data_IF_856735330604
#
_entry.id   IF_856735330604
#
_cell.length_a   1.000
_cell.length_b   1.000
_cell.length_c   1.000
_cell.angle_alpha   90.00
_cell.angle_beta   90.00
_cell.angle_gamma   90.00
#
_symmetry.space_group_name_H-M   'P 1'
#
loop_
_entity.id
_entity.type
_entity.pdbx_description
1 polymer ?
#
# COMPACT_ATOMS: atom_id res chain seq x y z
N UNK A 1 -36.64 -7.75 2.06
CA UNK A 1 -35.43 -8.80 1.48
C UNK A 1 -34.15 -8.25 2.83
N UNK A 2 -33.75 -6.85 3.07
CA UNK A 2 -33.01 -7.19 4.34
C UNK A 2 -33.07 -7.68 5.47
N UNK A 3 -33.80 -7.49 6.14
CA UNK A 3 -34.93 -7.86 6.88
C UNK A 3 -34.65 -9.67 7.08
N UNK A 4 -34.97 -10.68 5.92
CA UNK A 4 -34.96 -11.66 6.01
C UNK A 4 -33.54 -11.95 5.64
N UNK A 5 -32.39 -11.39 5.17
CA UNK A 5 -30.80 -11.85 5.07
C UNK A 5 -30.41 -11.44 6.59
N UNK A 6 -30.53 -10.57 7.88
CA UNK A 6 -30.78 -10.00 9.05
C UNK A 6 -30.80 -11.27 9.67
N UNK A 7 -32.10 -12.15 9.40
CA UNK A 7 -32.64 -13.47 9.82
C UNK A 7 -31.80 -14.28 9.69
N UNK A 8 -31.32 -14.25 8.04
CA UNK A 8 -30.39 -15.76 8.07
C UNK A 8 -28.87 -15.66 8.18
N UNK A 9 -28.58 -14.27 8.50
CA UNK A 9 -27.32 -14.39 9.07
C UNK A 9 -26.85 -14.44 10.52
N UNK A 10 -28.38 -14.27 11.29
CA UNK A 10 -28.43 -14.65 12.45
C UNK A 10 -28.35 -15.89 13.28
N UNK A 11 -29.37 -16.39 12.13
CA UNK A 11 -29.37 -18.12 12.56
C UNK A 11 -27.96 -18.98 11.76
N UNK A 12 -26.90 -18.01 11.39
CA UNK A 12 -25.67 -18.92 10.89
C UNK A 12 -24.57 -18.71 12.07
N UNK A 13 -24.92 -18.15 12.84
CA UNK A 13 -24.03 -17.81 14.60
C UNK A 13 -22.71 -16.80 13.75
N UNK A 14 -22.86 -16.28 13.33
CA UNK A 14 -21.29 -15.69 12.36
C UNK A 14 -21.72 -14.07 13.04
N UNK A 15 -19.96 -13.85 13.27
CA UNK A 15 -19.88 -12.53 14.02
C UNK A 15 -20.38 -11.56 13.73
N UNK A 16 -20.24 -10.43 14.34
CA UNK A 16 -20.77 -8.77 14.33
C UNK A 16 -20.11 -9.13 13.03
N UNK A 17 -19.09 -8.87 12.83
CA UNK A 17 -17.85 -8.88 11.15
C UNK A 17 -18.50 -9.18 10.08
N UNK A 18 -18.50 -10.03 10.29
CA UNK A 18 -19.08 -11.27 9.24
C UNK A 18 -20.88 -10.25 8.67
N UNK A 19 -21.92 -9.81 9.47
CA UNK A 19 -22.86 -9.03 9.42
C UNK A 19 -22.98 -8.39 8.66
N UNK A 20 -22.20 -7.44 9.43
CA UNK A 20 -21.74 -5.79 8.95
C UNK A 20 -21.38 -5.62 7.43
N UNK A 21 -19.80 -6.57 7.15
CA UNK A 21 -19.59 -7.18 5.59
C UNK A 21 -20.69 -7.22 5.11
N UNK A 22 -21.97 -8.51 5.42
CA UNK A 22 -22.52 -9.06 4.35
C UNK A 22 -23.80 -7.68 4.10
N UNK A 23 -23.92 -6.82 5.20
CA UNK A 23 -24.89 -6.08 4.81
C UNK A 23 -23.79 -4.99 4.20
N UNK A 24 -22.75 -4.24 4.46
CA UNK A 24 -22.01 -2.94 3.69
C UNK A 24 -22.34 -4.01 1.83
N UNK A 25 -22.04 -4.77 1.65
CA UNK A 25 -21.98 -5.20 0.09
C UNK A 25 -23.40 -5.59 -0.59
N UNK A 26 -23.99 -6.33 0.22
CA UNK A 26 -25.62 -6.19 -0.42
C UNK A 26 -26.17 -4.31 -0.45
N UNK A 27 -26.07 -3.40 0.96
CA UNK A 27 -26.03 -1.87 0.66
C UNK A 27 -25.65 -1.62 -0.86
N UNK A 28 -24.26 -1.78 -1.43
CA UNK A 28 -23.75 -1.55 -2.11
C UNK A 28 -24.37 -2.23 -3.73
N UNK A 29 -24.62 -3.15 -3.31
CA UNK A 29 -25.10 -3.79 -4.81
C UNK A 29 -26.22 -3.04 -5.02
N UNK A 30 -27.64 -2.74 -3.97
CA UNK A 30 -28.78 -2.49 -3.90
C UNK A 30 -28.87 -0.84 -4.29
N UNK A 31 -27.56 -0.05 -4.02
CA UNK A 31 -27.61 0.99 -4.42
C UNK A 31 -27.41 1.37 -5.87
N UNK A 32 -26.05 0.24 -6.52
CA UNK A 32 -25.88 0.25 -7.80
C UNK A 32 -26.82 0.33 -9.12
N UNK A 33 -27.52 -1.04 -8.36
CA UNK A 33 -28.98 -1.24 -9.22
C UNK A 33 -30.29 -0.09 -9.27
N UNK A 34 -30.18 0.75 -8.07
CA UNK A 34 -31.33 1.24 -8.02
C UNK A 34 -31.57 2.69 -8.52
N UNK A 35 -29.80 2.82 -9.06
CA UNK A 35 -29.35 4.03 -9.71
C UNK A 35 -29.57 3.62 -11.69
N UNK A 36 -29.05 2.35 -11.96
CA UNK A 36 -29.47 1.81 -13.17
C UNK A 36 -30.79 1.72 -13.67
N UNK A 37 -31.62 1.45 -12.69
CA UNK A 37 -33.02 1.11 -13.01
C UNK A 37 -34.02 2.71 -12.66
N UNK A 38 -33.52 3.25 -11.87
CA UNK A 38 -34.23 4.76 -11.63
C UNK A 38 -35.40 4.00 -10.11
N UNK A 39 -34.99 2.89 -10.08
CA UNK A 39 -36.21 2.52 -9.32
C UNK A 39 -35.30 3.05 -7.73
N UNK A 40 -36.79 2.90 -6.52
CA UNK A 40 -36.33 3.19 -4.96
C UNK A 40 -35.87 1.20 -4.86
N UNK A 41 -35.13 1.25 -3.79
CA UNK A 41 -34.57 0.13 -3.17
C UNK A 41 -35.47 -1.09 -2.70
N UNK A 42 -36.99 -0.47 -2.37
CA UNK A 42 -37.99 -1.13 -1.74
C UNK A 42 -38.69 -1.30 -3.07
N UNK A 43 -38.64 -1.02 -4.41
CA UNK A 43 -39.69 -1.17 -5.82
C UNK A 43 -38.83 -1.74 -6.70
N UNK A 44 -37.30 -1.85 -6.60
CA UNK A 44 -36.51 -2.66 -7.41
C UNK A 44 -36.98 -4.04 -7.76
N UNK A 45 -37.92 -4.37 -8.61
CA UNK A 45 -38.06 -5.60 -8.94
C UNK A 45 -36.76 -7.04 -9.70
N UNK A 46 -36.64 -7.54 -8.71
CA UNK A 46 -35.33 -7.99 -8.83
C UNK A 46 -35.48 -9.31 -10.02
N UNK A 47 -35.41 -8.65 -11.04
CA UNK A 47 -35.74 -9.34 -12.52
C UNK A 47 -34.50 -10.66 -12.21
N UNK A 48 -33.36 -9.67 -12.15
CA UNK A 48 -32.41 -10.84 -12.87
C UNK A 48 -30.70 -10.61 -11.99
N UNK A 49 -30.56 -10.25 -11.06
CA UNK A 49 -29.07 -9.44 -10.57
C UNK A 49 -29.47 -10.10 -8.78
N UNK A 50 -30.20 -9.52 -8.14
CA UNK A 50 -30.37 -9.75 -6.97
C UNK A 50 -31.42 -11.00 -6.05
N UNK A 51 -31.15 -11.93 -6.84
CA UNK A 51 -32.05 -12.96 -6.90
C UNK A 51 -32.15 -13.57 -5.20
N UNK A 52 -32.77 -14.50 -4.96
CA UNK A 52 -32.00 -15.34 -3.83
C UNK A 52 -30.75 -15.69 -3.65
N UNK A 53 -30.26 -16.50 -5.04
CA UNK A 53 -28.86 -16.71 -5.31
C UNK A 53 -27.69 -15.92 -4.53
N UNK A 54 -27.86 -14.49 -5.14
CA UNK A 54 -27.05 -13.61 -4.82
C UNK A 54 -27.15 -13.16 -3.20
N UNK A 55 -28.01 -12.94 -2.30
CA UNK A 55 -28.12 -13.14 -1.22
C UNK A 55 -27.52 -14.77 -0.90
N UNK A 56 -27.74 -15.51 -1.19
CA UNK A 56 -27.30 -16.82 -0.90
C UNK A 56 -25.24 -16.54 -1.18
N UNK A 57 -24.97 -16.25 -2.25
CA UNK A 57 -23.62 -16.32 -3.14
C UNK A 57 -22.58 -15.25 -1.64
N UNK A 58 -23.00 -13.97 -1.47
CA UNK A 58 -22.96 -13.31 -0.63
C UNK A 58 -22.69 -13.81 0.58
N UNK A 59 -24.00 -13.96 1.54
CA UNK A 59 -23.63 -14.96 2.76
C UNK A 59 -23.08 -15.45 2.60
N UNK A 60 -22.65 -17.22 1.96
CA UNK A 60 -22.16 -17.89 1.90
C UNK A 60 -21.20 -17.86 1.70
N UNK A 61 -20.65 -17.38 1.04
CA UNK A 61 -19.04 -16.84 0.92
C UNK A 61 -18.78 -16.32 2.15
N UNK A 62 -19.08 -15.12 2.78
CA UNK A 62 -18.44 -15.05 4.24
C UNK A 62 -18.93 -15.56 5.24
N UNK A 63 -19.47 -16.47 5.33
CA UNK A 63 -19.96 -17.58 6.14
C UNK A 63 -18.46 -18.35 6.10
N UNK A 64 -18.40 -19.26 4.81
CA UNK A 64 -17.49 -19.85 4.83
C UNK A 64 -15.80 -19.37 4.89
N UNK A 65 -15.52 -18.31 4.61
CA UNK A 65 -14.18 -17.46 5.05
C UNK A 65 -13.92 -17.53 6.43
N UNK A 66 -15.17 -17.18 6.94
CA UNK A 66 -14.91 -17.00 8.71
C UNK A 66 -15.06 -18.16 9.40
N UNK A 67 -16.23 -19.05 8.76
CA UNK A 67 -15.51 -20.84 9.51
C UNK A 67 -14.37 -21.50 9.34
N UNK A 68 -13.17 -20.74 8.60
CA UNK A 68 -12.10 -21.17 8.00
C UNK A 68 -11.15 -19.79 8.41
N UNK A 69 -11.65 -19.06 9.24
CA UNK A 69 -10.61 -17.73 9.83
C UNK A 69 -10.20 -17.07 8.93
N UNK A 70 -10.54 -16.95 7.43
CA UNK A 70 -9.60 -16.23 6.44
C UNK A 70 -10.52 -15.09 6.20
N UNK A 71 -12.20 -14.78 6.91
CA UNK A 71 -12.33 -13.14 7.09
C UNK A 71 -12.05 -11.75 7.60
N UNK A 72 -10.93 -12.22 8.29
CA UNK A 72 -9.95 -11.07 9.02
C UNK A 72 -8.46 -11.21 8.70
N UNK A 73 -7.90 -11.81 7.28
CA UNK A 73 -6.80 -11.91 7.01
C UNK A 73 -6.77 -10.60 5.80
N UNK A 74 -5.44 -9.81 5.24
CA UNK A 74 -5.07 -9.50 4.01
C UNK A 74 -5.61 -10.54 3.06
N UNK A 75 -6.45 -10.08 2.47
CA UNK A 75 -6.67 -10.09 0.64
C UNK A 75 -6.22 -9.42 -0.01
N UNK A 76 -5.54 -10.65 -1.37
CA UNK A 76 -4.96 -9.26 -2.09
C UNK A 76 -6.08 -9.88 -4.04
N UNK A 77 -6.16 -8.71 -4.36
CA UNK A 77 -6.95 -8.80 -6.02
C UNK A 77 -5.90 -8.12 -6.74
N UNK A 78 -6.21 -8.96 -8.08
CA UNK A 78 -5.13 -8.44 -9.32
C UNK A 78 -6.10 -7.71 -10.15
N UNK A 79 -6.17 -6.86 -10.98
CA UNK A 79 -7.65 -6.67 -11.92
C UNK A 79 -7.85 -7.59 -12.53
N UNK A 80 -9.18 -6.99 -12.86
CA UNK A 80 -9.96 -8.83 -13.06
C UNK A 80 -10.41 -7.98 -14.70
N UNK A 81 -10.73 -8.84 -15.19
CA UNK A 81 -11.65 -8.82 -16.63
C UNK A 81 -13.01 -8.94 -16.88
N UNK A 82 -13.66 -7.41 -17.64
CA UNK A 82 -14.63 -7.34 -17.43
C UNK A 82 -15.09 -8.29 -18.61
N UNK A 83 -14.35 -8.55 -19.30
CA UNK A 83 -15.38 -9.18 -20.94
C UNK A 83 -15.36 -8.13 -21.82
N UNK A 84 -16.11 -8.19 -22.67
CA UNK A 84 -16.24 -7.32 -24.19
C UNK A 84 -17.89 -7.41 -24.67
N UNK A 85 -17.60 -6.73 -25.36
CA UNK A 85 -18.65 -6.92 -26.55
C UNK A 85 -20.71 -6.06 -26.77
N UNK A 86 -21.17 -7.23 -26.35
CA UNK A 86 -22.63 -6.80 -25.74
C UNK A 86 -23.56 -8.09 -25.46
N UNK A 87 -24.21 -7.59 -24.31
CA UNK A 87 -25.25 -8.54 -23.90
C UNK A 87 -26.54 -8.29 -23.48
N UNK A 88 -27.57 -9.41 -23.78
CA UNK A 88 -28.89 -8.94 -24.18
C UNK A 88 -29.72 -9.35 -22.90
N UNK A 89 -30.40 -8.61 -22.35
CA UNK A 89 -31.65 -8.69 -21.41
C UNK A 89 -32.83 -7.97 -21.45
N UNK A 90 -33.74 -8.00 -20.55
CA UNK A 90 -35.13 -7.87 -20.50
C UNK A 90 -35.11 -6.08 -20.89
N UNK A 91 -34.54 -5.63 -20.65
CA UNK A 91 -34.05 -3.84 -21.11
C UNK A 91 -33.20 -3.61 -22.35
N UNK A 92 -33.14 -4.62 -23.33
CA UNK A 92 -32.60 -4.64 -24.51
C UNK A 92 -31.37 -4.92 -24.45
N UNK A 93 -30.20 -4.36 -25.12
CA UNK A 93 -28.69 -4.99 -25.67
C UNK A 93 -28.27 -3.83 -25.24
N UNK A 94 -26.94 -4.43 -24.33
CA UNK A 94 -25.72 -3.32 -23.62
C UNK A 94 -25.00 -3.29 -23.70
N UNK A 95 -23.71 -2.71 -23.53
CA UNK A 95 -21.91 -3.12 -23.62
C UNK A 95 -21.81 -3.69 -22.68
N UNK A 96 -21.12 -4.48 -22.84
CA UNK A 96 -19.68 -5.17 -21.45
C UNK A 96 -19.29 -4.17 -21.22
N UNK A 97 -18.45 -3.99 -19.95
CA UNK A 97 -19.07 -4.09 -18.54
C UNK A 97 -20.25 -3.18 -18.83
N UNK A 98 -21.50 -4.05 -18.17
CA UNK A 98 -22.99 -3.70 -17.70
C UNK A 98 -23.30 -2.34 -16.67
N UNK A 99 -24.16 -1.16 -17.01
CA UNK A 99 -24.27 -0.18 -16.30
C UNK A 99 -24.09 -0.46 -14.49
N UNK A 100 -24.57 -1.51 -13.93
CA UNK A 100 -24.11 -1.79 -12.93
C UNK A 100 -23.19 -2.02 -12.07
N UNK A 101 -22.42 -3.30 -13.02
CA UNK A 101 -20.63 -3.36 -12.53
C UNK A 101 -19.98 -1.90 -12.89
N UNK A 102 -19.99 -1.29 -13.40
CA UNK A 102 -19.39 -0.02 -13.74
C UNK A 102 -19.93 1.18 -12.67
N UNK A 103 -21.18 1.29 -12.20
CA UNK A 103 -21.36 1.85 -10.96
C UNK A 103 -20.48 1.54 -9.79
N UNK A 104 -20.77 0.03 -9.72
CA UNK A 104 -20.03 -0.82 -8.70
C UNK A 104 -18.71 -0.58 -8.62
N UNK A 105 -17.91 -0.92 -9.95
CA UNK A 105 -16.44 -0.17 -10.40
C UNK A 105 -16.11 0.89 -9.77
N UNK A 106 -16.71 1.96 -9.92
CA UNK A 106 -16.71 3.38 -9.73
C UNK A 106 -16.43 3.42 -8.45
N UNK A 107 -17.40 2.84 -7.59
CA UNK A 107 -17.55 3.42 -6.35
C UNK A 107 -16.49 2.62 -5.78
N UNK A 108 -15.81 1.27 -5.73
CA UNK A 108 -14.93 0.66 -5.48
C UNK A 108 -13.96 1.16 -5.66
N UNK A 109 -13.48 1.69 -6.84
CA UNK A 109 -11.97 2.07 -7.29
C UNK A 109 -11.51 0.86 -7.52
N UNK A 110 -12.01 -0.19 -8.29
CA UNK A 110 -11.38 -2.01 -8.23
C UNK A 110 -11.10 -1.34 -9.76
N UNK A 111 -9.59 -1.93 -10.03
CA UNK A 111 -8.58 -1.90 -11.55
C UNK A 111 -9.25 -3.10 -12.09
N UNK A 112 -9.79 -2.95 -13.12
CA UNK A 112 -10.71 -3.76 -13.81
C UNK A 112 -9.80 -3.69 -15.80
N UNK A 113 -9.97 -4.77 -16.32
CA UNK A 113 -9.22 -4.62 -18.09
C UNK A 113 -10.76 -5.27 -18.86
N UNK A 114 -10.68 -5.03 -20.12
CA UNK A 114 -11.04 -5.99 -21.03
C UNK A 114 -10.15 -6.46 -22.01
N UNK A 115 -10.78 -7.69 -22.60
CA UNK A 115 -9.95 -8.48 -23.74
C UNK A 115 -10.91 -8.62 -24.93
N UNK A 116 -10.44 -9.10 -25.82
CA UNK A 116 -11.12 -10.07 -27.02
C UNK A 116 -12.18 -11.22 -26.76
N UNK A 117 -12.62 -11.24 -25.44
CA UNK A 117 -13.38 -12.33 -25.15
C UNK A 117 -14.79 -11.96 -24.49
N UNK A 118 -15.50 -11.86 -25.81
CA UNK A 118 -17.17 -11.52 -26.21
C UNK A 118 -17.71 -12.15 -24.88
N UNK A 119 -18.44 -11.39 -24.24
CA UNK A 119 -19.78 -11.35 -23.11
C UNK A 119 -19.37 -10.88 -21.95
N UNK A 120 -20.28 -10.91 -21.40
CA UNK A 120 -19.79 -10.39 -19.69
C UNK A 120 -19.10 -11.94 -18.99
N UNK A 121 -18.06 -10.73 -18.00
CA UNK A 121 -17.05 -12.11 -17.50
C UNK A 121 -17.43 -11.66 -15.95
N UNK A 122 -17.73 -10.19 -15.53
CA UNK A 122 -17.29 -9.67 -14.49
C UNK A 122 -19.05 -9.47 -14.07
N UNK A 123 -19.68 -10.24 -13.09
CA UNK A 123 -21.03 -9.93 -12.73
C UNK A 123 -21.17 -9.04 -11.72
N UNK A 124 -22.14 -8.06 -11.78
CA UNK A 124 -22.57 -7.07 -10.69
C UNK A 124 -22.22 -7.70 -8.84
N UNK A 125 -22.62 -8.93 -8.73
CA UNK A 125 -22.09 -9.88 -7.42
C UNK A 125 -21.00 -10.34 -7.69
N UNK A 126 -20.19 -10.42 -8.81
CA UNK A 126 -18.78 -10.95 -8.83
C UNK A 126 -18.08 -9.65 -7.99
N UNK A 127 -18.38 -8.51 -8.32
CA UNK A 127 -17.81 -7.44 -8.41
C UNK A 127 -17.34 -6.79 -6.60
N UNK A 128 -19.03 -6.99 -6.59
CA UNK A 128 -19.26 -7.20 -5.13
C UNK A 128 -18.51 -7.71 -3.94
N UNK A 129 -18.65 -8.84 -4.22
CA UNK A 129 -17.67 -9.75 -3.87
C UNK A 129 -16.04 -9.44 -3.33
N UNK A 130 -15.47 -9.34 -4.83
CA UNK A 130 -14.30 -9.02 -4.96
C UNK A 130 -13.62 -7.60 -4.36
N UNK A 131 -14.61 -6.98 -4.53
CA UNK A 131 -14.03 -5.60 -4.15
C UNK A 131 -14.60 -5.19 -2.75
N UNK A 132 -15.95 -5.75 -1.62
CA UNK A 132 -16.00 -6.11 -0.75
C UNK A 132 -14.71 -6.84 -0.05
N UNK A 133 -14.50 -7.68 -0.41
CA UNK A 133 -13.44 -8.51 -0.12
C UNK A 133 -12.17 -8.16 0.23
N UNK A 134 -11.54 -7.87 -0.81
CA UNK A 134 -10.11 -7.72 -1.18
C UNK A 134 -9.95 -6.25 -0.91
N UNK A 135 -8.72 -6.37 0.47
CA UNK A 135 -8.29 -5.51 1.19
C UNK A 135 -6.35 -4.74 0.36
N UNK A 136 -6.02 -5.12 -0.18
CA UNK A 136 -5.29 -5.11 -1.27
C UNK A 136 -5.12 -5.21 -2.45
N UNK A 137 -4.83 -4.07 -3.61
CA UNK A 137 -5.15 -4.00 -4.78
C UNK A 137 -3.97 -4.11 -5.64
N UNK A 138 -3.16 -5.24 -6.01
CA UNK A 138 -2.15 -4.80 -6.87
C UNK A 138 -2.42 -5.49 -8.19
N UNK A 139 -0.99 -4.88 -9.08
CA UNK A 139 -1.22 -5.35 -10.39
C UNK A 139 -0.15 -6.61 -10.62
N UNK A 140 0.56 -7.23 -9.43
CA UNK A 140 1.06 -8.42 -10.35
C UNK A 140 1.26 -9.13 -9.08
N UNK A 141 1.54 -10.49 -9.22
CA UNK A 141 1.89 -11.50 -7.76
C UNK A 141 3.16 -11.20 -7.72
N UNK A 142 3.40 -10.88 -5.99
CA UNK A 142 4.89 -10.75 -5.24
C UNK A 142 5.38 -12.49 -5.38
N UNK A 143 6.66 -12.59 -5.13
CA UNK A 143 7.33 -13.65 -4.68
C UNK A 143 6.53 -14.23 -3.41
N UNK A 144 5.66 -15.83 -3.48
CA UNK A 144 4.55 -16.20 -3.37
C UNK A 144 4.72 -18.04 -2.67
N UNK A 145 5.12 -18.50 -1.51
CA UNK A 145 4.71 -20.13 -1.40
C UNK A 145 3.48 -20.12 -1.36
N UNK A 146 3.11 -20.71 -2.25
CA UNK A 146 1.68 -21.31 -2.51
C UNK A 146 1.33 -22.65 -0.97
N UNK A 147 0.53 -22.59 -0.38
CA UNK A 147 -0.17 -23.18 0.38
C UNK A 147 -1.12 -24.29 0.23
N UNK A 148 -2.44 -23.50 -0.32
CA UNK A 148 -3.18 -24.25 -1.28
C UNK A 148 -4.13 -23.45 -2.23
N UNK A 149 -4.47 -24.13 -3.52
CA UNK A 149 -4.91 -23.60 -4.51
C UNK A 149 -6.87 -24.48 -4.27
N UNK A 150 -7.42 -23.47 -5.02
CA UNK A 150 -8.89 -23.39 -5.01
C UNK A 150 -9.77 -22.72 -6.21
N UNK A 151 -10.46 -23.82 -7.12
CA UNK A 151 -10.79 -22.97 -8.34
C UNK A 151 -12.46 -23.30 -8.33
N UNK A 152 -13.05 -22.50 -9.07
CA UNK A 152 -14.33 -22.37 -9.01
C UNK A 152 -14.54 -22.05 -10.14
N UNK A 153 -15.38 -23.65 -11.42
CA UNK A 153 -15.56 -22.76 -12.48
C UNK A 153 -16.92 -22.05 -12.95
N UNK A 154 -17.35 -20.94 -13.76
CA UNK A 154 -18.08 -20.44 -14.26
C UNK A 154 -19.01 -21.41 -15.44
N UNK A 155 -20.62 -21.10 -15.90
CA UNK A 155 -21.14 -21.70 -16.59
C UNK A 155 -21.23 -21.91 -17.68
N UNK A 156 -19.84 -20.73 -18.43
CA UNK A 156 -19.36 -20.46 -19.93
C UNK A 156 -18.44 -20.99 -20.49
N UNK A 157 -18.79 -21.63 -21.43
CA UNK A 157 -17.32 -22.00 -22.10
C UNK A 157 -16.46 -21.27 -23.05
N UNK A 158 -15.62 -20.92 -22.38
CA UNK A 158 -14.84 -19.60 -23.43
C UNK A 158 -13.86 -20.73 -24.30
N UNK A 159 -13.51 -20.05 -25.54
CA UNK A 159 -13.00 -20.72 -26.63
C UNK A 159 -11.80 -20.49 -26.34
N UNK A 160 -10.89 -19.73 -25.90
CA UNK A 160 -9.57 -19.32 -26.17
C UNK A 160 -8.82 -19.57 -24.69
N UNK A 161 -9.99 -19.67 -23.54
CA UNK A 161 -8.63 -20.07 -22.08
C UNK A 161 -10.29 -20.74 -21.12
N UNK A 162 -9.64 -21.18 -19.83
CA UNK A 162 -10.65 -21.76 -19.19
C UNK A 162 -11.59 -20.43 -18.37
N UNK A 163 -12.99 -20.96 -17.80
CA UNK A 163 -13.59 -19.80 -17.57
C UNK A 163 -14.02 -20.25 -15.83
N UNK A 164 -12.34 -19.81 -15.15
CA UNK A 164 -12.23 -20.24 -13.51
C UNK A 164 -11.50 -19.24 -12.87
N UNK A 165 -12.62 -18.52 -11.65
CA UNK A 165 -11.84 -18.03 -10.69
C UNK A 165 -10.75 -18.77 -9.90
N UNK A 166 -9.51 -18.51 -9.80
CA UNK A 166 -8.92 -19.44 -8.82
C UNK A 166 -8.63 -18.32 -7.34
N UNK A 167 -8.20 -18.81 -6.14
CA UNK A 167 -7.56 -18.61 -4.98
C UNK A 167 -6.84 -19.44 -4.64
N UNK A 168 -5.13 -18.32 -3.97
CA UNK A 168 -4.33 -19.27 -3.62
C UNK A 168 -4.12 -18.70 -1.87
N UNK A 169 -4.17 -20.10 -1.28
CA UNK A 169 -3.91 -19.22 0.17
C UNK A 169 -2.23 -19.16 0.11
N UNK A 170 -1.37 -18.55 0.58
CA UNK A 170 -0.57 -18.40 0.44
C UNK A 170 0.54 -18.06 1.58
N UNK A 171 1.87 -18.31 1.86
CA UNK A 171 2.78 -17.30 2.44
C UNK A 171 3.36 -16.29 1.46
N UNK A 172 3.33 -15.19 2.62
CA UNK A 172 4.39 -14.07 1.77
C UNK A 172 5.73 -14.18 1.95
N UNK A 173 6.48 -14.77 0.84
CA UNK A 173 7.74 -15.05 0.83
C UNK A 173 8.71 -13.56 1.64
N UNK A 174 8.61 -13.72 3.21
CA UNK A 174 9.70 -12.98 3.60
C UNK A 174 10.94 -13.35 3.15
N UNK A 175 11.42 -12.97 2.28
CA UNK A 175 12.79 -13.64 1.79
C UNK A 175 13.36 -12.18 3.12
N UNK A 176 14.21 -12.43 3.26
CA UNK A 176 15.04 -11.07 4.09
C UNK A 176 15.62 -9.78 3.49
N UNK A 177 13.98 -9.36 3.52
CA UNK A 177 13.59 -8.45 2.63
C UNK A 177 14.90 -7.33 2.07
N UNK A 178 15.16 -7.79 1.12
CA UNK A 178 15.65 -6.37 0.09
C UNK A 178 14.93 -5.25 0.65
N UNK A 179 15.44 -4.23 0.94
CA UNK A 179 14.09 -3.02 1.28
C UNK A 179 14.12 -2.14 -0.71
N UNK A 180 13.31 -2.44 -0.88
CA UNK A 180 13.55 -1.50 -2.33
C UNK A 180 12.94 -0.06 -2.03
N UNK A 181 13.74 0.73 -2.82
CA UNK A 181 13.80 2.31 -2.86
C UNK A 181 14.02 2.67 -3.89
N UNK A 182 13.13 4.15 -4.42
CA UNK A 182 12.76 4.56 -5.37
C UNK A 182 13.95 5.77 -5.37
N UNK A 183 14.77 5.78 -6.42
CA UNK A 183 15.81 6.76 -6.58
C UNK A 183 15.42 7.75 -8.05
N UNK A 184 14.87 8.70 -7.62
CA UNK A 184 14.87 9.76 -8.69
C UNK A 184 15.80 10.98 -8.86
N UNK A 185 15.79 11.14 -10.23
CA UNK A 185 16.81 12.13 -10.68
C UNK A 185 16.68 13.22 -12.07
N UNK A 186 17.03 14.00 -11.75
CA UNK A 186 16.71 15.10 -12.91
C UNK A 186 17.91 15.93 -12.60
N UNK A 187 18.22 16.49 -13.90
CA UNK A 187 19.05 17.88 -14.30
C UNK A 187 18.41 19.08 -14.46
N UNK A 188 19.22 19.72 -14.10
CA UNK A 188 19.11 21.29 -13.65
C UNK A 188 19.92 22.23 -14.34
N UNK A 189 19.79 22.51 -14.94
CA UNK A 189 20.74 24.04 -15.82
C UNK A 189 20.20 25.33 -15.51
N UNK A 190 18.65 26.08 -15.40
CA UNK A 190 18.38 27.02 -14.77
C UNK A 190 17.93 27.08 -13.73
N UNK A 191 17.81 26.92 -13.13
CA UNK A 191 17.72 26.85 -11.21
C UNK A 191 18.43 27.11 -10.19
N UNK A 192 18.36 28.40 -9.91
CA UNK A 192 19.34 29.11 -8.69
C UNK A 192 19.24 28.50 -7.30
N UNK A 193 20.92 28.83 -6.59
CA UNK A 193 20.75 27.94 -5.57
C UNK A 193 19.95 27.64 -4.08
N UNK A 194 19.35 29.08 -4.45
CA UNK A 194 18.43 29.48 -3.48
C UNK A 194 16.85 28.44 -3.74
N UNK A 195 16.88 28.34 -4.72
CA UNK A 195 15.51 27.23 -4.57
C UNK A 195 15.88 25.61 -4.66
N UNK A 196 17.45 25.82 -5.05
CA UNK A 196 17.70 24.29 -4.80
C UNK A 196 18.05 24.03 -3.13
N UNK A 197 17.90 24.96 -2.77
CA UNK A 197 18.21 24.99 -0.97
C UNK A 197 16.98 24.73 -0.34
N UNK A 198 15.92 25.21 -0.88
CA UNK A 198 14.66 25.47 -0.47
C UNK A 198 14.12 24.63 -0.29
N UNK A 199 13.72 23.44 -1.34
CA UNK A 199 12.96 22.35 -1.99
C UNK A 199 13.77 21.38 -1.25
N UNK A 200 15.05 21.14 -0.55
CA UNK A 200 15.40 20.17 0.45
C UNK A 200 14.33 19.50 1.54
N UNK A 201 14.13 20.95 2.17
CA UNK A 201 13.48 20.18 3.42
C UNK A 201 12.15 19.99 2.99
N UNK A 202 11.09 20.77 2.17
CA UNK A 202 10.04 20.58 1.51
C UNK A 202 9.97 18.66 1.08
N UNK A 203 10.97 18.35 0.12
CA UNK A 203 10.81 16.55 -0.12
C UNK A 203 11.23 16.02 0.92
N UNK A 204 12.14 16.06 1.83
CA UNK A 204 12.17 15.51 3.62
C UNK A 204 10.83 15.45 4.26
N UNK A 205 10.18 16.56 4.01
CA UNK A 205 8.82 16.21 4.88
C UNK A 205 7.84 15.83 4.15
N UNK A 206 7.89 15.87 3.02
CA UNK A 206 7.00 14.42 2.40
C UNK A 206 7.71 13.10 2.32
N UNK A 207 8.60 12.84 2.85
CA UNK A 207 9.16 11.87 2.69
C UNK A 207 9.90 10.88 2.15
N UNK A 208 11.07 11.62 1.67
CA UNK A 208 12.41 12.14 0.78
C UNK A 208 12.95 11.49 2.09
N UNK A 209 13.93 10.02 1.82
CA UNK A 209 14.86 9.49 2.80
C UNK A 209 16.20 10.35 2.76
N UNK A 210 16.65 10.35 1.52
CA UNK A 210 17.83 11.63 1.38
C UNK A 210 17.36 12.60 0.07
N UNK A 211 18.16 13.40 0.08
CA UNK A 211 18.16 14.16 -0.83
C UNK A 211 19.48 14.88 -1.13
N UNK A 212 20.17 15.01 -2.51
CA UNK A 212 21.43 15.18 -3.06
C UNK A 212 21.39 15.98 -4.08
N UNK A 213 22.84 17.06 -4.22
CA UNK A 213 23.06 17.37 -5.03
C UNK A 213 24.37 17.55 -5.90
N UNK A 214 24.65 16.96 -7.44
CA UNK A 214 25.97 16.60 -7.99
C UNK A 214 26.11 17.68 -8.87
N UNK A 215 27.30 18.54 -9.10
CA UNK A 215 27.47 19.69 -9.57
C UNK A 215 27.68 18.82 -11.18
N UNK A 216 27.59 18.68 -12.31
CA UNK A 216 28.10 18.75 -13.72
C UNK A 216 27.29 19.67 -14.87
N UNK A 217 28.21 19.16 -15.62
CA UNK A 217 28.51 19.68 -16.80
C UNK A 217 27.29 18.91 -18.28
N UNK A 218 26.13 19.89 -18.53
CA UNK A 218 25.35 19.77 -19.52
C UNK A 218 25.52 20.03 -21.06
N UNK A 219 25.00 19.89 -21.77
CA UNK A 219 25.04 20.19 -23.38
C UNK A 219 24.98 21.84 -23.56
N UNK A 220 26.02 22.12 -24.91
CA UNK A 220 26.00 23.28 -24.53
C UNK A 220 26.94 24.41 -23.46
N UNK A 221 28.01 23.53 -22.82
CA UNK A 221 29.23 23.53 -21.60
C UNK A 221 28.15 24.71 -20.74
N UNK A 222 26.83 23.92 -20.13
CA UNK A 222 26.22 24.85 -19.45
C UNK A 222 26.44 24.13 -17.71
N UNK A 223 27.10 24.19 -16.63
CA UNK A 223 27.27 23.84 -15.39
C UNK A 223 25.54 23.84 -15.14
N UNK A 224 26.04 22.83 -14.60
CA UNK A 224 24.30 22.48 -13.98
C UNK A 224 24.51 21.23 -12.54
N UNK A 225 23.15 21.21 -11.76
CA UNK A 225 23.11 19.90 -10.69
C UNK A 225 22.03 18.65 -11.24
N UNK A 226 22.55 17.76 -10.52
CA UNK A 226 22.27 16.72 -10.72
C UNK A 226 21.50 16.68 -9.04
N UNK A 227 19.77 16.90 -8.96
CA UNK A 227 19.00 16.60 -8.20
C UNK A 227 18.98 14.70 -7.80
N UNK A 228 19.59 14.50 -6.56
CA UNK A 228 18.96 12.77 -6.72
C UNK A 228 18.30 12.72 -5.33
N UNK A 229 16.80 12.22 -5.21
CA UNK A 229 16.21 11.61 -3.96
C UNK A 229 16.04 10.22 -3.85
N UNK A 230 15.93 9.37 -2.65
CA UNK A 230 16.07 8.75 -2.42
C UNK A 230 14.43 8.84 -1.61
N UNK A 231 13.36 7.76 -1.70
CA UNK A 231 12.16 7.84 -1.42
C UNK A 231 11.51 6.31 -1.24
N UNK A 232 10.73 5.83 -0.07
CA UNK A 232 10.14 4.55 -0.30
C UNK A 232 9.30 4.62 -1.77
N UNK A 233 9.18 3.34 -2.20
CA UNK A 233 8.10 3.31 -3.75
C UNK A 233 6.90 4.20 -4.09
N UNK A 234 6.26 3.96 -2.49
CA UNK A 234 4.89 4.95 -2.23
C UNK A 234 4.97 6.31 -2.84
N UNK A 235 6.28 6.96 -2.61
CA UNK A 235 6.13 8.02 -2.49
C UNK A 235 6.69 8.58 -3.75
N UNK A 236 7.59 7.80 -4.65
CA UNK A 236 7.84 8.31 -5.93
C UNK A 236 7.39 9.08 -6.97
N UNK A 237 6.00 8.53 -7.04
CA UNK A 237 5.28 9.19 -8.01
C UNK A 237 4.56 10.72 -7.11
N UNK A 238 4.64 11.08 -5.83
CA UNK A 238 4.51 12.44 -5.79
C UNK A 238 5.44 12.67 -5.31
N UNK A 239 6.94 12.54 -5.03
CA UNK A 239 7.74 13.18 -5.09
C UNK A 239 8.27 13.82 -6.26
N UNK A 240 7.88 12.83 -7.11
CA UNK A 240 8.15 12.98 -8.63
C UNK A 240 7.95 14.59 -9.27
N UNK A 241 6.44 14.45 -9.25
CA UNK A 241 5.52 14.93 -9.53
C UNK A 241 6.01 16.75 -8.46
N UNK A 242 6.05 16.58 -7.56
CA UNK A 242 6.33 17.92 -6.61
C UNK A 242 7.66 18.28 -7.10
N UNK A 243 8.76 17.48 -7.57
CA UNK A 243 10.00 17.75 -8.29
C UNK A 243 9.66 18.78 -9.50
N UNK A 244 8.93 18.09 -10.43
CA UNK A 244 8.89 18.50 -12.04
C UNK A 244 7.85 20.09 -11.42
N UNK A 245 7.14 20.21 -10.41
CA UNK A 245 6.21 21.47 -10.45
C UNK A 245 6.92 22.57 -9.65
N UNK A 246 7.91 22.22 -8.53
CA UNK A 246 8.65 22.98 -8.07
C UNK A 246 10.12 23.96 -8.58
N UNK A 247 10.79 22.57 -9.62
CA UNK A 247 11.72 23.22 -10.59
C UNK A 247 11.51 23.49 -11.62
N UNK A 248 10.41 23.33 -12.38
CA UNK A 248 10.28 23.42 -13.70
C UNK A 248 10.44 22.54 -14.70
N UNK A 249 11.25 21.26 -14.02
CA UNK A 249 11.55 20.63 -15.35
C UNK A 249 10.66 19.67 -15.56
N UNK A 250 10.94 19.34 -17.25
CA UNK A 250 10.36 18.90 -18.06
C UNK A 250 10.22 17.16 -17.83
N UNK A 251 11.38 16.29 -16.63
CA UNK A 251 11.02 15.21 -16.41
C UNK A 251 12.12 15.01 -15.02
N UNK A 252 11.52 13.78 -14.68
CA UNK A 252 12.45 13.02 -13.53
C UNK A 252 12.24 11.72 -13.77
N UNK A 253 13.86 10.74 -13.70
CA UNK A 253 14.11 9.52 -13.72
C UNK A 253 13.68 8.80 -12.56
N UNK A 254 13.26 7.63 -13.24
CA UNK A 254 13.13 6.63 -11.69
C UNK A 254 13.90 5.20 -11.96
N UNK A 255 14.95 4.76 -11.04
CA UNK A 255 15.23 3.94 -11.00
C UNK A 255 15.09 2.71 -9.45
N UNK A 256 14.78 1.64 -9.93
CA UNK A 256 14.39 0.91 -8.45
C UNK A 256 15.39 0.47 -7.95
N UNK A 257 16.08 0.54 -6.77
CA UNK A 257 17.38 -0.07 -5.82
C UNK A 257 17.31 -0.95 -4.48
N UNK A 258 17.58 -1.84 -4.50
CA UNK A 258 17.72 -3.20 -3.40
C UNK A 258 18.48 -2.27 -2.26
N UNK A 259 18.02 -2.30 -0.97
CA UNK A 259 18.69 -1.92 -0.08
C UNK A 259 19.05 -2.89 1.21
N UNK A 260 19.96 -3.03 1.82
CA UNK A 260 20.41 -4.10 3.13
C UNK A 260 20.58 -3.10 4.03
N UNK A 261 19.46 -3.20 5.06
CA UNK A 261 19.67 -1.86 6.31
C UNK A 261 19.69 -3.02 7.39
N UNK A 262 20.41 -2.58 8.43
CA UNK A 262 20.63 -3.29 9.64
C UNK A 262 19.36 -3.04 10.14
N UNK A 263 18.83 -4.19 11.57
CA UNK A 263 17.99 -3.31 12.39
C UNK A 263 18.78 -2.72 13.47
N UNK A 264 17.70 -1.28 13.56
CA UNK A 264 18.32 -1.02 14.71
C UNK A 264 17.74 -0.48 15.72
N UNK A 265 18.15 0.22 16.83
CA UNK A 265 17.61 0.11 18.66
C UNK A 265 17.60 1.42 18.72
N UNK A 266 16.75 2.42 18.59
CA UNK A 266 17.05 3.39 20.12
C UNK A 266 17.11 3.07 21.35
N UNK A 267 17.72 3.34 22.19
CA UNK A 267 17.85 3.49 23.42
C UNK A 267 18.08 4.67 23.79
N UNK A 268 17.65 4.84 25.33
CA UNK A 268 17.92 6.12 25.97
C UNK A 268 18.50 5.82 27.10
N UNK A 269 19.50 6.23 27.83
CA UNK A 269 20.49 5.85 28.71
C UNK A 269 21.04 7.19 29.87
N UNK A 270 20.76 7.44 30.41
CA UNK A 270 21.06 8.27 31.66
C UNK A 270 23.04 8.36 32.12
N UNK A 271 22.94 9.40 31.49
CA UNK A 271 24.94 9.83 31.59
C UNK A 271 25.40 10.66 32.54
N UNK A 272 26.45 10.66 33.04
CA UNK A 272 27.03 11.61 34.11
C UNK A 272 28.12 11.85 33.56
N UNK A 273 28.26 13.42 33.23
CA UNK A 273 29.72 13.83 32.35
C UNK A 273 29.93 15.23 33.43
N UNK A 274 31.13 15.56 33.84
CA UNK A 274 31.65 16.69 35.01
C UNK A 274 30.69 16.89 36.41
N UNK A 275 30.31 15.44 36.38
CA UNK A 275 29.11 15.56 37.71
C UNK A 275 27.71 16.05 37.25
N UNK A 276 27.25 16.21 36.20
CA UNK A 276 26.23 16.20 35.43
C UNK A 276 25.31 15.09 34.59
N UNK A 277 23.94 15.31 35.25
CA UNK A 277 23.40 14.08 34.78
C UNK A 277 22.90 13.92 33.43
N UNK A 278 22.79 13.81 32.15
CA UNK A 278 22.32 13.75 31.15
C UNK A 278 21.24 13.05 30.52
N UNK A 279 20.84 13.37 29.66
CA UNK A 279 20.37 11.66 28.63
C UNK A 279 20.39 11.75 27.44
N UNK A 280 20.83 10.69 27.14
CA UNK A 280 21.71 10.78 25.97
C UNK A 280 21.48 9.21 24.69
N UNK A 281 20.43 9.34 23.24
CA UNK A 281 19.91 8.35 23.10
C UNK A 281 21.26 7.50 22.10
N UNK A 282 20.91 6.65 22.10
CA UNK A 282 21.88 5.69 21.35
C UNK A 282 21.54 4.56 20.17
N UNK A 283 21.55 5.18 18.78
CA UNK A 283 21.50 3.88 17.98
C UNK A 283 22.24 2.97 17.72
N UNK A 284 21.64 1.52 18.45
CA UNK A 284 22.40 0.53 18.60
C UNK A 284 22.05 0.15 16.89
N UNK A 285 23.37 -0.83 16.43
CA UNK A 285 23.03 -1.61 15.00
C UNK A 285 23.18 -3.13 15.43
N UNK A 286 21.96 -3.80 14.86
CA UNK A 286 21.87 -5.10 14.89
C UNK A 286 22.13 -5.72 14.04
N UNK A 287 23.29 -7.10 13.85
CA UNK A 287 23.11 -7.87 13.12
C UNK A 287 22.80 -9.06 13.93
N UNK A 288 21.92 -10.45 13.07
CA UNK A 288 21.86 -11.70 13.25
C UNK A 288 21.69 -11.18 15.10
N UNK A 289 20.94 -10.65 15.43
CA UNK A 289 20.59 -10.06 17.25
C UNK A 289 21.53 -9.78 17.67
N UNK A 290 22.68 -9.79 17.62
CA UNK A 290 23.91 -9.18 18.34
C UNK A 290 24.04 -7.11 17.67
N UNK A 291 24.56 -6.78 18.86
CA UNK A 291 25.24 -5.20 18.70
C UNK A 291 26.48 -5.34 17.98
N UNK A 292 26.20 -4.90 16.79
CA UNK A 292 27.78 -4.59 15.48
C UNK A 292 28.04 -3.32 15.93
N UNK A 293 27.09 -2.37 16.81
CA UNK A 293 27.84 -1.37 16.93
C UNK A 293 26.62 -0.36 17.46
N UNK A 294 27.48 0.92 17.80
CA UNK A 294 26.30 1.88 18.88
C UNK A 294 26.93 3.61 18.20
N UNK A 295 26.24 4.11 17.92
CA UNK A 295 26.26 5.77 18.00
C UNK A 295 25.03 6.42 18.80
N UNK A 296 25.69 7.55 19.11
CA UNK A 296 25.35 8.80 20.12
C UNK A 296 24.35 9.48 19.06
N UNK A 297 23.02 9.71 18.82
CA UNK A 297 22.31 10.89 18.51
C UNK A 297 23.19 12.11 18.31
N UNK A 298 23.45 12.85 17.05
CA UNK A 298 24.51 14.02 17.13
C UNK A 298 23.53 15.10 17.88
N UNK A 299 22.06 15.74 18.13
CA UNK A 299 21.74 16.18 18.73
C UNK A 299 22.00 16.57 20.11
N UNK A 300 22.13 15.58 20.66
CA UNK A 300 22.11 14.95 21.87
C UNK A 300 23.78 15.31 22.33
N UNK A 301 24.71 14.53 21.56
CA UNK A 301 26.06 15.35 21.39
C UNK A 301 26.24 16.83 21.53
N UNK A 302 25.65 17.73 20.44
CA UNK A 302 25.54 18.67 20.47
C UNK A 302 24.59 19.33 21.46
N UNK A 303 23.93 19.50 22.29
CA UNK A 303 23.17 19.68 22.96
C UNK A 303 24.19 20.10 24.72
N UNK A 304 25.19 18.33 24.65
CA UNK A 304 25.47 18.27 25.56
C UNK A 304 27.00 18.80 25.42
N UNK A 305 27.20 19.10 24.16
CA UNK A 305 28.74 19.59 23.77
C UNK A 305 28.66 21.37 24.51
N UNK A 306 27.29 22.08 24.42
CA UNK A 306 27.29 23.19 24.82
C UNK A 306 27.45 23.53 25.98
N UNK A 307 26.71 22.92 26.77
CA UNK A 307 26.77 22.88 28.10
C UNK A 307 28.02 22.53 28.87
N UNK A 308 28.47 21.41 28.49
CA UNK A 308 29.95 20.87 29.43
C UNK A 308 30.90 21.36 29.08
N UNK A 309 31.26 21.83 27.59
CA UNK A 309 31.68 22.32 26.98
C UNK A 309 33.28 21.46 26.00
N UNK A 310 33.22 20.16 26.08
CA UNK A 310 33.48 19.46 25.27
C UNK A 310 33.66 19.47 23.91
N UNK A 311 34.71 19.17 23.00
CA UNK A 311 34.62 18.92 22.08
C UNK A 311 33.20 17.97 21.20
N UNK A 312 32.66 18.25 20.24
CA UNK A 312 31.58 17.31 19.72
C UNK A 312 32.09 15.73 19.46
N UNK A 313 33.59 15.68 18.88
CA UNK A 313 34.38 14.28 18.82
C UNK A 313 34.80 14.16 19.58
N UNK A 314 35.50 14.34 21.24
CA UNK A 314 35.93 14.01 22.11
C UNK A 314 34.62 13.26 22.72
N UNK A 315 33.53 14.04 22.72
CA UNK A 315 32.47 13.82 23.30
C UNK A 315 31.81 12.47 22.87
N UNK A 316 31.79 12.35 21.70
CA UNK A 316 31.03 11.21 20.69
C UNK A 316 31.92 10.05 21.20
N UNK A 317 33.07 10.12 21.41
CA UNK A 317 34.23 9.12 21.57
C UNK A 317 33.54 8.57 23.36
N UNK A 318 33.71 9.77 23.93
CA UNK A 318 33.01 9.67 25.91
C UNK A 318 31.75 8.94 25.92
N UNK A 319 31.04 8.79 25.09
CA UNK A 319 29.97 8.57 25.34
C UNK A 319 29.23 6.80 24.66
N UNK A 320 29.91 6.38 23.89
CA UNK A 320 30.62 5.68 23.75
C UNK A 320 30.85 4.76 24.85
N UNK A 321 31.72 4.55 25.05
CA UNK A 321 32.75 4.64 26.20
C UNK A 321 31.92 4.12 27.19
N UNK A 322 31.17 5.03 27.63
CA UNK A 322 29.64 5.31 28.55
C UNK A 322 28.87 4.32 28.59
N UNK A 323 28.38 4.37 27.26
CA UNK A 323 27.54 2.76 26.96
C UNK A 323 27.70 1.25 27.09
N UNK A 324 29.22 1.21 26.84
CA UNK A 324 29.63 0.06 27.14
C UNK A 324 29.93 -0.50 28.65
N UNK A 325 30.19 0.94 29.49
CA UNK A 325 30.79 0.58 30.69
C UNK A 325 29.94 0.27 31.87
N UNK A 326 28.41 0.61 31.23
CA UNK A 326 27.25 0.60 32.23
C UNK A 326 27.10 1.75 33.31
N UNK A 327 26.49 2.57 32.79
CA UNK A 327 26.23 4.00 34.41
C UNK A 327 27.58 3.68 35.21
N UNK A 328 28.71 4.03 34.61
CA UNK A 328 29.73 4.01 35.54
C UNK A 328 30.00 5.96 35.40
N UNK A 329 30.44 6.43 36.77
CA UNK A 329 30.96 7.59 36.40
C UNK A 329 32.20 8.29 36.32
N UNK A 330 32.89 8.41 35.19
CA UNK A 330 34.07 9.14 35.15
C UNK A 330 34.16 10.87 35.46
N UNK A 331 34.84 11.02 36.13
CA UNK A 331 35.67 12.12 37.32
C UNK A 331 36.04 12.70 36.18
#
# INVERSE_FOLDING_TARGET
LMDSLMKVLDNLDVSVAAKNKAQEMLTLLFQAESRVHDETIEKLHLHETASVDTILDIVGTIWLLEKHGLLNIPIYGLPVNVGSGFITFSHGKVSVPPPAVLEILQKLEYPFFSDEVEGELLTPTGIILLGGLVSNQINQLPPLRVQKIGYGAGNKDLPSRSNVLRILLVDLQQESTKHYLSMLETHLDDVTGEILGGIVNELMNQGALDVSYYPLIMKKNRPAWCLRVICDEDKSSLLAKNIMKELGTLGVREGRFGRYELERRVITKKIIIKGKSFTCRFKERMLDGEIVGVKPEFEDIASIATETKIPINELEIKLVNLYYEGSGNYE
#
